data_IF_379446899811
#
_entry.id   IF_379446899811
#
_cell.length_a   1.000
_cell.length_b   1.000
_cell.length_c   1.000
_cell.angle_alpha   90.00
_cell.angle_beta   90.00
_cell.angle_gamma   90.00
#
_symmetry.space_group_name_H-M   'P 1'
#
loop_
_entity.id
_entity.type
_entity.pdbx_description
1 polymer ?
#
# COMPACT_ATOMS: atom_id res chain seq x y z
N UNK A 1 16.62 24.75 5.22
CA UNK A 1 15.38 24.29 6.03
C UNK A 1 15.72 23.02 6.86
N UNK A 2 14.99 22.75 7.93
CA UNK A 2 15.32 21.48 8.67
C UNK A 2 15.11 20.14 7.76
N UNK A 3 15.87 19.11 7.52
CA UNK A 3 15.33 17.82 7.27
C UNK A 3 13.78 17.55 7.01
N UNK A 4 13.62 17.29 8.40
CA UNK A 4 12.29 17.86 8.91
C UNK A 4 11.00 18.04 7.98
N UNK A 5 11.34 19.85 7.75
CA UNK A 5 10.28 20.24 6.73
C UNK A 5 10.17 19.65 5.78
N UNK A 6 11.60 19.53 5.02
CA UNK A 6 11.42 19.05 3.62
C UNK A 6 10.79 17.76 3.99
N UNK A 7 11.26 16.71 4.31
CA UNK A 7 10.15 15.56 4.01
C UNK A 7 8.65 15.84 4.65
N UNK A 8 8.29 16.85 5.55
CA UNK A 8 6.76 17.14 5.43
C UNK A 8 6.10 17.70 3.95
N UNK A 9 7.20 18.43 3.77
CA UNK A 9 6.18 19.27 2.33
C UNK A 9 6.58 18.71 1.51
N UNK A 10 7.00 18.01 1.34
CA UNK A 10 7.81 17.30 -0.51
C UNK A 10 6.97 16.32 0.04
N UNK A 11 7.03 15.05 0.68
CA UNK A 11 6.37 13.95 0.88
C UNK A 11 5.28 13.84 0.86
N UNK A 12 4.35 14.38 1.99
CA UNK A 12 4.14 14.10 2.95
C UNK A 12 2.55 14.86 2.96
N UNK A 13 2.70 16.03 3.23
CA UNK A 13 1.68 16.96 2.47
C UNK A 13 0.99 17.02 1.42
N UNK A 14 1.83 16.77 0.11
CA UNK A 14 0.66 16.53 -0.99
C UNK A 14 -0.37 15.65 -1.17
N UNK A 15 0.36 14.56 -0.60
CA UNK A 15 -0.66 12.76 -0.35
C UNK A 15 -2.32 13.58 0.45
N UNK A 16 -2.07 14.33 1.49
CA UNK A 16 -2.78 14.61 2.68
C UNK A 16 -3.65 15.83 1.81
N UNK A 17 -2.76 16.88 1.22
CA UNK A 17 -3.31 17.80 0.20
C UNK A 17 -4.51 16.75 -1.24
N UNK A 18 -4.23 15.93 -1.25
CA UNK A 18 -4.84 14.96 -2.21
C UNK A 18 -6.47 14.37 -1.42
N UNK A 19 -5.78 14.19 -0.39
CA UNK A 19 -6.98 12.73 0.67
C UNK A 19 -7.85 14.10 0.90
N UNK A 20 -7.95 15.45 0.96
CA UNK A 20 -8.61 16.67 1.72
C UNK A 20 -9.16 16.99 0.56
N UNK A 21 -8.93 17.13 -0.74
CA UNK A 21 -10.07 17.55 -2.25
C UNK A 21 -10.40 15.94 -2.11
N UNK A 22 -10.78 14.96 -2.00
CA UNK A 22 -11.26 13.78 -2.19
C UNK A 22 -12.32 14.22 -1.22
N UNK A 23 -12.01 14.24 -0.13
CA UNK A 23 -13.24 14.76 1.40
C UNK A 23 -14.44 15.76 0.89
N UNK A 24 -13.40 16.81 0.34
CA UNK A 24 -14.11 17.84 0.19
C UNK A 24 -15.29 17.92 -1.44
N UNK A 25 -14.85 16.56 -2.20
CA UNK A 25 -15.79 16.27 -2.88
C UNK A 25 -16.60 15.60 -2.57
N UNK A 26 -16.44 14.32 -1.82
CA UNK A 26 -17.76 13.78 -1.46
C UNK A 26 -18.55 14.67 -0.21
N UNK A 27 -17.92 15.70 0.45
CA UNK A 27 -19.18 16.60 0.81
C UNK A 27 -20.01 17.36 0.18
N UNK A 28 -19.42 17.71 -1.21
CA UNK A 28 -19.90 18.56 -2.10
C UNK A 28 -21.21 17.93 -3.29
N UNK A 29 -20.23 16.76 -3.65
CA UNK A 29 -21.06 15.80 -4.95
C UNK A 29 -21.77 14.85 -4.04
N UNK A 30 -21.54 14.51 -2.88
CA UNK A 30 -22.20 13.07 -2.17
C UNK A 30 -21.89 12.19 -3.34
N UNK A 31 -20.32 11.64 -3.66
CA UNK A 31 -19.99 10.42 -4.95
C UNK A 31 -20.19 9.39 -3.90
N UNK A 32 -20.84 8.68 -4.94
CA UNK A 32 -20.62 6.95 -4.31
C UNK A 32 -19.75 6.28 -4.49
N UNK A 33 -19.06 6.29 -2.78
CA UNK A 33 -17.80 5.79 -2.69
C UNK A 33 -17.81 4.31 -3.32
N UNK A 34 -18.68 3.55 -3.39
CA UNK A 34 -18.70 2.26 -3.44
C UNK A 34 -18.44 2.04 -5.28
N UNK A 35 -18.96 2.80 -5.91
CA UNK A 35 -18.61 2.72 -7.37
C UNK A 35 -17.39 3.01 -7.49
N UNK A 36 -16.89 4.70 -7.33
CA UNK A 36 -15.78 4.94 -7.43
C UNK A 36 -14.63 3.76 -7.19
N UNK A 37 -14.74 3.21 -5.72
CA UNK A 37 -13.75 2.03 -5.26
C UNK A 37 -13.74 0.73 -6.25
N UNK A 38 -14.87 0.36 -6.49
CA UNK A 38 -14.85 -0.87 -7.78
C UNK A 38 -14.30 -0.45 -8.65
N UNK A 39 -14.43 0.80 -9.68
CA UNK A 39 -13.72 1.07 -10.78
C UNK A 39 -12.24 1.21 -10.17
N UNK A 40 -11.66 1.80 -9.16
CA UNK A 40 -10.59 2.24 -8.52
C UNK A 40 -9.90 0.74 -8.61
N UNK A 41 -10.19 -0.44 -7.89
CA UNK A 41 -9.83 -1.65 -8.04
C UNK A 41 -9.89 -2.78 -9.29
N UNK A 42 -11.22 -2.86 -9.52
CA UNK A 42 -11.11 -3.48 -10.72
C UNK A 42 -10.75 -3.24 -12.33
N UNK A 43 -10.28 -1.79 -12.21
CA UNK A 43 -10.45 -1.04 -13.50
C UNK A 43 -8.76 -0.30 -13.17
N UNK A 44 -8.82 0.61 -12.68
CA UNK A 44 -7.54 1.75 -12.47
C UNK A 44 -6.53 1.02 -11.91
N UNK A 45 -6.32 -0.02 -10.89
CA UNK A 45 -5.52 -0.92 -10.28
C UNK A 45 -4.82 -2.10 -11.33
N UNK A 46 -5.66 -2.80 -12.54
CA UNK A 46 -5.01 -3.66 -13.14
C UNK A 46 -4.22 -2.70 -14.44
N UNK A 47 -4.60 -1.82 -14.52
CA UNK A 47 -4.31 -0.61 -15.46
C UNK A 47 -2.80 -0.29 -14.95
N UNK A 48 -2.74 0.31 -13.53
CA UNK A 48 -1.59 0.68 -13.12
C UNK A 48 -0.28 -0.15 -12.98
N UNK A 49 -0.61 -1.73 -12.71
CA UNK A 49 0.13 -2.71 -12.63
C UNK A 49 0.07 -3.08 -14.07
N UNK A 50 -0.45 -3.37 -15.27
CA UNK A 50 0.15 -3.55 -16.58
C UNK A 50 0.97 -2.15 -17.02
N UNK A 51 0.25 -0.95 -16.56
CA UNK A 51 1.66 0.21 -17.07
C UNK A 51 2.90 0.03 -16.35
N UNK A 52 2.97 -0.40 -15.15
CA UNK A 52 4.34 -0.45 -14.23
C UNK A 52 5.22 -1.72 -14.83
N UNK A 53 4.34 -2.73 -15.76
CA UNK A 53 5.07 -3.85 -16.05
C UNK A 53 5.93 -3.42 -17.12
N UNK A 54 4.89 -2.68 -17.44
CA UNK A 54 5.44 -2.56 -19.55
C UNK A 54 6.14 -1.60 -19.50
N UNK A 55 6.11 -0.41 -18.42
CA UNK A 55 7.42 0.76 -18.76
C UNK A 55 8.17 0.69 -17.53
N UNK A 56 8.51 -0.44 -16.99
CA UNK A 56 9.42 -0.74 -15.76
C UNK A 56 10.35 -1.19 -16.50
N UNK A 57 11.42 -0.25 -15.63
CA UNK A 57 12.96 -0.50 -16.28
C UNK A 57 13.80 -1.13 -15.39
N UNK A 58 12.80 -1.57 -13.87
CA UNK A 58 13.39 -2.47 -12.98
C UNK A 58 14.36 -3.65 -13.50
N UNK A 59 14.82 -4.03 -12.96
CA UNK A 59 15.76 -5.23 -13.43
C UNK A 59 14.64 -6.72 -12.82
N UNK A 60 14.87 -7.68 -13.86
CA UNK A 60 13.74 -8.77 -13.38
C UNK A 60 14.50 -9.72 -11.80
N UNK A 61 15.54 -9.24 -11.52
CA UNK A 61 16.35 -10.09 -10.23
C UNK A 61 15.50 -8.87 -9.34
N UNK A 62 15.21 -7.42 -9.48
CA UNK A 62 14.91 -6.69 -8.41
C UNK A 62 13.56 -7.19 -8.33
N UNK A 63 12.76 -7.04 -9.30
CA UNK A 63 11.48 -7.43 -9.21
C UNK A 63 11.58 -8.89 -8.23
N UNK A 64 12.02 -9.93 -8.70
CA UNK A 64 12.04 -10.92 -8.12
C UNK A 64 12.56 -11.10 -6.07
N UNK A 65 13.54 -10.58 -6.13
CA UNK A 65 13.84 -9.91 -4.80
C UNK A 65 12.53 -9.38 -3.89
N UNK A 66 11.97 -8.17 -4.87
CA UNK A 66 10.68 -7.73 -3.94
C UNK A 66 9.72 -8.54 -3.74
N UNK A 67 9.37 -9.15 -4.45
CA UNK A 67 8.55 -10.49 -4.26
C UNK A 67 8.86 -11.43 -2.91
N UNK A 68 10.16 -11.81 -2.70
CA UNK A 68 10.57 -12.43 -1.67
C UNK A 68 10.45 -11.59 -0.76
N UNK A 69 10.98 -10.07 -0.67
CA UNK A 69 11.00 -9.22 0.44
C UNK A 69 9.20 -9.52 0.85
N UNK A 70 8.25 -9.54 0.07
CA UNK A 70 6.68 -8.75 0.35
C UNK A 70 6.72 -10.87 1.16
N UNK A 71 6.94 -11.72 0.86
CA UNK A 71 6.56 -13.13 1.23
C UNK A 71 7.18 -12.91 2.66
N UNK A 72 8.39 -12.48 2.71
CA UNK A 72 9.55 -12.39 3.84
C UNK A 72 8.77 -11.81 5.34
N UNK A 73 8.23 -10.67 4.74
CA UNK A 73 7.62 -9.57 5.52
C UNK A 73 6.51 -9.66 5.98
N UNK A 74 5.12 -9.98 5.08
CA UNK A 74 3.79 -10.98 5.26
C UNK A 74 4.36 -11.84 6.71
N UNK A 75 5.10 -13.00 6.80
CA UNK A 75 4.97 -14.02 7.45
C UNK A 75 5.66 -14.04 8.74
N UNK A 76 6.82 -12.57 8.16
CA UNK A 76 7.34 -12.42 10.25
C UNK A 76 6.31 -11.43 10.71
N UNK A 77 5.34 -10.41 10.13
CA UNK A 77 4.25 -9.80 10.68
C UNK A 77 3.15 -10.48 11.50
N UNK A 78 2.99 -11.50 10.52
CA UNK A 78 1.81 -12.85 11.23
C UNK A 78 2.53 -13.60 12.59
N UNK A 79 3.59 -13.81 12.40
CA UNK A 79 4.48 -14.29 13.21
C UNK A 79 4.47 -13.62 14.42
N UNK A 80 4.47 -12.23 14.18
CA UNK A 80 4.98 -11.23 15.64
C UNK A 80 3.47 -10.62 15.71
N UNK A 81 2.63 -10.81 15.04
CA UNK A 81 0.85 -10.89 15.32
C UNK A 81 0.96 -11.71 16.36
N UNK A 82 0.76 -13.08 15.69
CA UNK A 82 0.90 -14.19 16.60
C UNK A 82 1.15 -14.00 18.06
N UNK A 83 2.33 -13.81 17.93
CA UNK A 83 3.84 -13.88 19.31
C UNK A 83 2.73 -12.91 19.84
N UNK A 84 2.36 -11.57 19.94
CA UNK A 84 2.29 -10.89 20.92
C UNK A 84 0.88 -11.09 21.12
N UNK A 85 -0.10 -11.44 20.10
CA UNK A 85 -1.84 -11.84 21.06
C UNK A 85 -1.68 -13.03 21.68
N UNK A 86 -0.78 -13.85 21.68
CA UNK A 86 -0.72 -15.03 22.34
C UNK A 86 -0.11 -14.28 23.85
N UNK A 87 1.10 -13.69 23.43
CA UNK A 87 1.66 -13.20 24.82
C UNK A 87 0.55 -12.35 25.97
N UNK A 88 -0.10 -11.56 24.91
CA UNK A 88 -1.25 -10.82 25.66
C UNK A 88 -2.31 -11.62 26.21
N UNK A 89 -2.33 -13.10 25.72
CA UNK A 89 -3.67 -13.69 26.38
C UNK A 89 -4.82 -13.72 25.38
N UNK A 90 -4.85 -13.38 24.26
CA UNK A 90 -6.08 -12.20 23.32
C UNK A 90 -6.72 -13.85 22.51
N UNK A 91 -8.31 -13.67 22.75
CA UNK A 91 -8.74 -14.54 22.03
C UNK A 91 -8.48 -15.13 20.80
N UNK A 92 -8.31 -16.07 20.04
CA UNK A 92 -8.42 -16.43 18.69
C UNK A 92 -8.59 -15.27 17.95
N UNK A 93 -10.12 -14.87 17.73
CA UNK A 93 -10.41 -14.11 16.76
C UNK A 93 -9.78 -12.70 16.88
N UNK A 94 -9.33 -12.15 18.03
CA UNK A 94 -8.80 -10.85 18.17
C UNK A 94 -7.08 -11.14 17.18
N UNK A 95 -6.44 -12.41 17.46
CA UNK A 95 -5.08 -12.64 16.97
C UNK A 95 -5.52 -12.51 15.41
N UNK A 96 -6.42 -13.60 15.00
CA UNK A 96 -6.92 -13.07 13.36
C UNK A 96 -6.99 -11.65 13.33
N UNK A 97 -7.98 -11.09 13.69
CA UNK A 97 -7.91 -9.50 13.17
C UNK A 97 -6.51 -8.38 12.77
N UNK A 98 -5.56 -8.91 14.55
CA UNK A 98 -4.38 -8.44 14.59
C UNK A 98 -3.50 -8.71 13.18
N UNK A 99 -3.30 -10.57 13.17
CA UNK A 99 -2.77 -10.79 11.68
C UNK A 99 -3.71 -10.29 10.43
N UNK A 100 -4.26 -10.15 9.87
CA UNK A 100 -5.04 -9.51 9.18
C UNK A 100 -4.90 -7.77 8.82
N UNK A 101 -4.91 -7.13 9.83
CA UNK A 101 -4.16 -5.84 10.00
C UNK A 101 -2.86 -5.35 10.34
N UNK A 102 -1.99 -6.31 10.19
CA UNK A 102 -0.12 -5.58 10.40
C UNK A 102 0.12 -6.38 9.32
N UNK A 103 0.01 -7.82 8.49
CA UNK A 103 0.36 -8.91 7.44
C UNK A 103 0.08 -8.12 5.78
N UNK A 104 -1.22 -7.69 5.94
CA UNK A 104 -1.86 -7.22 4.94
C UNK A 104 -2.22 -5.64 4.87
N UNK A 105 -1.22 -4.86 4.19
CA UNK A 105 -0.60 -3.74 4.10
C UNK A 105 -2.08 -3.24 3.14
N UNK A 106 -2.47 -2.07 3.51
CA UNK A 106 -3.52 -1.33 2.96
C UNK A 106 -2.41 -0.19 1.83
N UNK A 107 -1.06 -0.38 1.47
CA UNK A 107 -0.06 0.40 0.72
C UNK A 107 -0.37 0.89 -0.52
N UNK A 108 -1.35 0.81 -1.52
CA UNK A 108 -1.73 1.09 -2.34
C UNK A 108 -1.85 2.74 -2.39
N UNK A 109 -3.18 2.96 -1.85
CA UNK A 109 -3.29 4.52 -2.19
C UNK A 109 -2.37 5.43 -1.50
N UNK A 110 -2.35 5.21 -0.38
CA UNK A 110 -1.20 6.23 0.61
C UNK A 110 -0.01 5.68 0.36
N UNK A 111 0.65 4.51 0.02
CA UNK A 111 1.58 4.01 0.16
C UNK A 111 2.37 4.50 -1.17
N UNK A 112 1.95 4.41 -2.24
CA UNK A 112 2.25 4.78 -3.29
C UNK A 112 2.48 5.94 -3.86
N UNK A 113 1.90 6.86 -3.44
CA UNK A 113 1.59 8.13 -3.19
C UNK A 113 2.64 8.90 -2.67
N UNK A 114 3.45 8.21 -1.30
CA UNK A 114 4.27 8.68 -0.57
C UNK A 114 5.78 8.69 -1.24
N UNK A 115 5.76 7.09 -1.68
CA UNK A 115 6.80 6.34 -2.55
C UNK A 115 7.21 7.31 -3.80
N UNK A 116 5.81 7.91 -4.27
CA UNK A 116 6.48 8.68 -5.56
C UNK A 116 6.81 10.32 -5.36
N UNK A 117 6.19 10.81 -4.43
CA UNK A 117 6.88 11.96 -3.93
C UNK A 117 8.12 12.22 -3.22
N UNK A 118 8.40 11.13 -2.70
CA UNK A 118 9.78 10.65 -2.13
C UNK A 118 11.01 10.47 -3.09
N UNK A 119 10.60 9.38 -3.94
CA UNK A 119 11.67 8.58 -4.68
C UNK A 119 11.28 8.65 -6.24
N UNK A 120 10.20 9.73 -6.62
CA UNK A 120 10.11 9.67 -7.77
C UNK A 120 10.05 8.61 -8.60
N UNK A 121 9.56 8.74 -9.62
CA UNK A 121 9.31 7.16 -10.89
C UNK A 121 9.78 6.03 -10.42
N UNK A 122 11.62 6.12 -10.28
CA UNK A 122 11.96 5.01 -9.93
C UNK A 122 11.65 4.28 -8.65
N UNK A 123 11.02 4.81 -7.22
CA UNK A 123 10.58 4.01 -6.32
C UNK A 123 9.42 3.92 -6.56
N UNK A 124 8.49 4.69 -7.72
CA UNK A 124 6.76 3.92 -7.88
C UNK A 124 6.96 2.56 -8.43
N UNK A 125 7.80 2.48 -9.50
CA UNK A 125 8.24 1.76 -9.99
C UNK A 125 8.19 0.30 -9.42
N UNK A 126 9.22 0.07 -7.98
CA UNK A 126 9.29 -1.06 -6.75
C UNK A 126 8.39 -1.16 -6.24
N UNK A 127 7.54 0.37 -5.63
CA UNK A 127 6.20 0.10 -4.82
C UNK A 127 5.03 -0.52 -5.74
N UNK A 128 5.23 -0.42 -7.27
CA UNK A 128 3.94 -1.08 -7.55
C UNK A 128 4.43 -2.37 -7.36
N UNK A 129 5.51 -2.76 -7.48
CA UNK A 129 5.55 -4.09 -7.86
C UNK A 129 5.13 -4.84 -6.23
N UNK A 130 5.66 -3.67 -4.85
CA UNK A 130 5.47 -4.46 -4.02
C UNK A 130 3.66 -4.36 -3.67
N UNK A 131 3.20 -3.92 -3.93
CA UNK A 131 1.92 -3.62 -3.98
C UNK A 131 0.90 -4.43 -4.79
N UNK A 132 1.75 -5.48 -5.96
CA UNK A 132 0.91 -6.17 -6.72
C UNK A 132 1.00 -7.58 -5.85
N UNK A 133 2.30 -7.57 -5.48
CA UNK A 133 2.55 -8.88 -4.83
C UNK A 133 1.59 -8.93 -3.46
N UNK A 134 1.51 -8.15 -2.73
CA UNK A 134 0.31 -8.04 -0.99
C UNK A 134 -0.85 -7.52 -2.04
N UNK A 135 -1.05 -7.17 -2.28
CA UNK A 135 -2.26 -7.20 -3.09
C UNK A 135 -3.20 -9.12 -3.62
N UNK A 136 -1.98 -9.45 -4.53
CA UNK A 136 -2.06 -10.65 -4.83
C UNK A 136 -2.26 -12.17 -3.82
N UNK A 137 -1.31 -11.83 -2.90
CA UNK A 137 -1.41 -12.73 -1.68
C UNK A 137 -2.79 -11.77 -0.69
N UNK A 138 -2.93 -10.96 -0.68
CA UNK A 138 -3.97 -11.01 0.65
C UNK A 138 -5.58 -10.74 0.07
N UNK A 139 -5.53 -11.08 -1.68
CA UNK A 139 -6.94 -11.37 -2.14
C UNK A 139 -6.94 -12.82 -2.80
N UNK A 140 -6.26 -13.77 -2.76
CA UNK A 140 -6.11 -14.53 -3.13
C UNK A 140 -5.92 -16.09 -2.06
N UNK A 141 -5.29 -15.82 -1.27
CA UNK A 141 -5.21 -16.51 0.51
C UNK A 141 -6.70 -16.07 1.13
#
# INVERSE_FOLDING_TARGET
>A
MSLFANIFTNNILPAFLVMACGFILDRKLQVDKKSLSRVAIYILTPCLVFSAIVQSTVDPRDFGLMIVFVAVITILMTLLAIIVGRALRWSPRMIDALVLSVAFLNAGNFGLSIILFAYGEAGLELGTVFFVATNFAGNTL
#
